data_IF_062501412578
#
_entry.id   IF_062501412578
#
_cell.length_a   1.000
_cell.length_b   1.000
_cell.length_c   1.000
_cell.angle_alpha   90.00
_cell.angle_beta   90.00
_cell.angle_gamma   90.00
#
_symmetry.space_group_name_H-M   'P 1'
#
loop_
_entity.id
_entity.type
_entity.pdbx_description
1 polymer ?
#
# COMPACT_ATOMS: atom_id res chain seq x y z
N UNK A 1 20.15 -7.48 17.72
CA UNK A 1 18.38 -7.41 17.17
C UNK A 1 17.87 -8.53 16.69
N UNK A 2 17.05 -8.99 17.17
CA UNK A 2 15.92 -10.28 16.42
C UNK A 2 15.79 -9.48 15.37
N UNK A 3 15.69 -10.50 14.26
CA UNK A 3 14.97 -10.34 13.10
C UNK A 3 13.49 -9.57 12.98
N UNK A 4 12.85 -10.78 13.77
CA UNK A 4 11.12 -9.74 14.02
C UNK A 4 11.75 -8.40 14.13
N UNK A 5 12.36 -7.63 15.00
CA UNK A 5 12.37 -6.64 15.55
C UNK A 5 12.47 -5.43 13.97
N UNK A 6 13.42 -5.56 13.31
CA UNK A 6 13.80 -4.77 12.02
C UNK A 6 12.28 -4.62 11.17
N UNK A 7 11.57 -6.03 10.80
CA UNK A 7 10.13 -5.79 9.88
C UNK A 7 9.22 -5.08 11.01
N UNK A 8 9.85 -4.70 12.09
CA UNK A 8 8.02 -4.40 13.01
C UNK A 8 7.75 -2.56 12.59
N UNK A 9 6.62 -2.53 12.32
CA UNK A 9 5.83 -1.18 11.59
C UNK A 9 6.26 -0.31 12.66
N UNK A 10 6.68 0.46 12.68
CA UNK A 10 6.99 1.48 13.94
C UNK A 10 6.14 3.35 13.11
N UNK A 11 6.28 3.40 12.18
CA UNK A 11 5.69 4.58 12.05
C UNK A 11 4.21 4.38 11.58
N UNK A 12 3.30 5.77 12.35
CA UNK A 12 1.95 5.44 12.05
C UNK A 12 1.81 6.55 10.87
N UNK A 13 1.01 6.48 10.01
CA UNK A 13 0.44 7.66 8.75
C UNK A 13 -1.32 7.55 8.73
N UNK A 14 -1.77 9.06 8.81
CA UNK A 14 -3.28 8.74 8.22
C UNK A 14 -3.52 9.47 6.73
N UNK A 15 -5.02 8.55 5.84
CA UNK A 15 -4.91 9.26 4.74
C UNK A 15 -6.35 9.86 4.81
N UNK A 16 -7.01 10.69 4.47
CA UNK A 16 -7.73 11.22 4.44
C UNK A 16 -8.53 11.35 2.54
N UNK A 17 -9.97 11.07 3.01
CA UNK A 17 -10.98 10.80 1.56
C UNK A 17 -12.11 11.54 1.70
N UNK A 18 -11.85 12.28 0.40
CA UNK A 18 -13.58 12.96 0.39
C UNK A 18 -14.40 11.65 0.15
N UNK A 19 -15.53 11.95 0.00
CA UNK A 19 -17.16 10.66 0.37
C UNK A 19 -16.38 10.10 -1.25
N UNK A 20 -16.47 10.64 -2.43
CA UNK A 20 -16.73 9.74 -3.43
C UNK A 20 -15.22 8.71 -3.33
N UNK A 21 -13.95 9.23 -3.05
CA UNK A 21 -13.18 8.11 -2.93
C UNK A 21 -13.21 7.11 -1.88
N UNK A 22 -13.78 7.40 -0.55
CA UNK A 22 -14.14 6.72 0.18
C UNK A 22 -15.15 5.59 -0.69
N UNK A 23 -16.20 5.87 -1.27
CA UNK A 23 -17.04 5.21 -1.65
C UNK A 23 -16.26 4.24 -2.88
N UNK A 24 -15.55 4.12 -3.79
CA UNK A 24 -14.88 3.88 -4.10
C UNK A 24 -13.76 2.40 -3.54
N UNK A 25 -13.58 3.16 -2.41
CA UNK A 25 -12.38 2.04 -1.82
C UNK A 25 -13.52 1.20 -0.95
N UNK A 26 -14.74 1.34 -0.64
CA UNK A 26 -15.49 0.25 0.10
C UNK A 26 -16.38 -0.51 -0.95
N UNK A 27 -16.54 0.07 -2.17
CA UNK A 27 -16.55 -0.48 -3.14
C UNK A 27 -16.00 -1.58 -3.57
N UNK A 28 -14.63 -1.38 -3.99
CA UNK A 28 -13.66 -2.44 -4.52
C UNK A 28 -13.71 -3.06 -3.48
N UNK A 29 -13.35 -2.57 -2.10
CA UNK A 29 -13.15 -3.80 -0.63
C UNK A 29 -14.28 -4.68 -0.80
N UNK A 30 -15.72 -4.33 -0.96
CA UNK A 30 -16.95 -5.47 -0.77
C UNK A 30 -16.39 -6.52 -2.07
N UNK A 31 -16.07 -5.99 -3.55
CA UNK A 31 -15.99 -6.69 -4.92
C UNK A 31 -15.20 -7.62 -4.81
N UNK A 32 -13.57 -7.61 -4.34
CA UNK A 32 -12.64 -8.13 -4.14
C UNK A 32 -12.30 -8.80 -2.65
N UNK A 33 -13.12 -9.02 -1.66
CA UNK A 33 -13.17 -9.44 -0.62
C UNK A 33 -12.04 -9.12 0.33
N UNK A 34 -11.57 -8.07 0.40
CA UNK A 34 -10.82 -7.07 0.91
C UNK A 34 -10.67 -7.41 2.46
N UNK A 35 -10.46 -8.01 3.17
CA UNK A 35 -10.48 -8.23 4.75
C UNK A 35 -9.78 -7.29 5.52
N UNK A 36 -8.71 -6.67 5.31
CA UNK A 36 -8.17 -5.27 5.57
C UNK A 36 -7.78 -4.23 5.12
N UNK A 37 -8.67 -2.69 5.15
CA UNK A 37 -8.46 -1.51 4.16
C UNK A 37 -6.66 -1.29 4.57
N UNK A 38 -6.22 -1.37 5.47
CA UNK A 38 -4.66 -0.49 5.98
C UNK A 38 -3.79 -1.98 5.36
N UNK A 39 -4.18 -3.31 5.19
CA UNK A 39 -3.35 -3.73 4.67
C UNK A 39 -3.28 -3.67 3.13
N UNK A 40 -4.10 -3.90 2.42
CA UNK A 40 -4.67 -3.06 1.02
C UNK A 40 -3.83 -1.96 0.47
N UNK A 41 -4.35 -0.79 1.50
CA UNK A 41 -3.67 0.33 1.10
C UNK A 41 -1.74 0.54 1.41
N UNK A 42 -1.51 -0.10 2.11
CA UNK A 42 0.07 -0.04 2.36
C UNK A 42 1.08 -1.38 1.38
N UNK A 43 0.20 -2.47 0.77
CA UNK A 43 0.36 -3.22 -0.53
C UNK A 43 0.54 -2.07 -1.28
N UNK A 44 -0.63 -1.64 -1.69
CA UNK A 44 -1.15 -0.81 -2.94
C UNK A 44 0.27 0.15 -3.06
N UNK A 45 0.44 0.99 -2.13
CA UNK A 45 1.54 2.11 -2.32
C UNK A 45 2.65 1.23 -2.16
N UNK A 46 3.30 0.71 -1.31
CA UNK A 46 4.80 0.31 -1.48
C UNK A 46 5.00 -0.75 -3.62
N UNK A 47 4.05 -1.54 -3.65
CA UNK A 47 3.71 -1.81 -5.22
C UNK A 47 4.18 -0.91 -5.79
N UNK A 48 3.32 0.43 -5.82
CA UNK A 48 3.44 1.25 -7.05
C UNK A 48 4.99 1.77 -7.09
N UNK A 49 5.72 2.26 -5.56
CA UNK A 49 6.94 3.06 -5.53
C UNK A 49 7.96 1.74 -5.73
N UNK A 50 8.05 0.57 -5.54
CA UNK A 50 8.90 -0.28 -5.82
C UNK A 50 9.18 -0.68 -7.34
N UNK A 51 7.51 -0.52 -7.87
CA UNK A 51 7.58 -0.18 -9.41
C UNK A 51 8.32 0.40 -9.91
N UNK A 52 8.06 1.86 -10.12
CA UNK A 52 8.51 3.24 -10.30
C UNK A 52 10.05 3.08 -10.21
N UNK A 53 10.71 2.45 -8.86
CA UNK A 53 11.93 2.64 -8.75
C UNK A 53 12.78 1.26 -9.90
N UNK A 54 11.53 0.20 -10.22
CA UNK A 54 12.50 -0.74 -10.87
C UNK A 54 12.07 -0.34 -12.32
N UNK A 55 11.51 0.71 -13.11
CA UNK A 55 11.23 1.68 -14.16
C UNK A 55 11.98 2.41 -14.28
N UNK A 56 12.52 3.31 -13.24
CA UNK A 56 13.71 4.29 -13.55
C UNK A 56 15.12 3.53 -13.69
N UNK A 57 15.19 2.55 -13.11
CA UNK A 57 16.43 1.90 -13.18
C UNK A 57 16.78 1.74 -14.58
N UNK A 58 18.53 2.62 -14.83
CA UNK A 58 18.67 1.83 -16.09
C UNK A 58 18.78 0.92 -16.52
N UNK A 59 17.76 0.31 -17.54
CA UNK A 59 17.70 -1.07 -18.04
C UNK A 59 19.47 -1.05 -18.97
N UNK A 60 20.65 -1.98 -18.06
CA UNK A 60 21.75 -1.96 -19.26
C UNK A 60 21.19 -2.97 -20.14
N UNK A 61 21.40 -2.29 -21.42
CA UNK A 61 21.44 -2.63 -22.65
C UNK A 61 22.95 -3.29 -22.81
#
# INVERSE_FOLDING_TARGET
MKPKDILKRKHRKAIVFNDKEMEAVELYCKKYKVKSKTKFFREAIISTILRQFEDDHPKLF
#
